data_IF_086098482153
#
_entry.id   IF_086098482153
#
_cell.length_a   1.000
_cell.length_b   1.000
_cell.length_c   1.000
_cell.angle_alpha   90.00
_cell.angle_beta   90.00
_cell.angle_gamma   90.00
#
_symmetry.space_group_name_H-M   'P 1'
#
loop_
_entity.id
_entity.type
_entity.pdbx_description
1 polymer ?
#
# COMPACT_ATOMS: atom_id res chain seq x y z
N UNK A 1 -21.37 33.87 19.57
CA UNK A 1 -20.39 32.82 20.21
C UNK A 1 -21.18 31.25 20.30
N UNK A 2 -20.58 30.80 18.88
CA UNK A 2 -20.81 29.51 18.83
C UNK A 2 -19.89 28.80 20.04
N UNK A 3 -20.75 27.63 20.47
CA UNK A 3 -19.86 26.83 21.50
C UNK A 3 -19.07 26.06 20.86
N UNK A 4 -17.75 26.24 21.59
CA UNK A 4 -16.31 25.61 21.39
C UNK A 4 -16.94 23.81 21.32
N UNK A 5 -16.83 23.08 20.72
CA UNK A 5 -17.20 21.89 20.59
C UNK A 5 -15.35 20.96 21.47
N UNK A 6 -15.60 20.63 22.33
CA UNK A 6 -14.62 19.94 23.08
C UNK A 6 -14.28 19.08 21.84
N UNK A 7 -13.11 19.11 21.20
CA UNK A 7 -12.89 18.04 20.69
C UNK A 7 -11.84 16.49 21.47
N UNK A 8 -12.34 16.32 21.39
CA UNK A 8 -11.85 14.52 22.21
C UNK A 8 -10.58 14.72 22.00
N UNK A 9 -9.84 14.33 22.34
CA UNK A 9 -8.19 13.90 21.62
C UNK A 9 -8.41 12.70 20.84
N UNK A 10 -7.80 12.48 19.88
CA UNK A 10 -7.53 11.23 18.84
C UNK A 10 -7.04 9.94 19.89
N UNK A 11 -7.52 9.07 20.36
CA UNK A 11 -6.89 8.08 20.99
C UNK A 11 -6.56 6.81 19.75
N UNK A 12 -6.29 7.26 18.69
CA UNK A 12 -6.25 5.36 17.36
C UNK A 12 -5.02 6.23 17.07
N UNK A 13 -4.37 4.99 16.41
CA UNK A 13 -2.93 5.10 15.63
C UNK A 13 -3.24 4.73 14.44
N UNK A 14 -2.93 5.61 13.01
CA UNK A 14 -3.57 5.31 12.01
C UNK A 14 -1.83 4.25 11.31
N UNK A 15 -2.33 3.02 10.17
CA UNK A 15 -1.08 2.68 10.01
C UNK A 15 -1.35 2.26 9.04
N UNK A 16 -0.71 3.15 7.95
CA UNK A 16 -0.47 2.50 6.41
C UNK A 16 0.10 0.62 5.77
N UNK A 17 -0.59 0.65 5.47
CA UNK A 17 -0.27 -1.07 4.84
C UNK A 17 0.35 -0.99 3.54
N UNK A 18 1.86 -1.23 3.65
CA UNK A 18 2.90 -1.30 3.08
C UNK A 18 3.80 -2.12 2.43
N UNK A 19 3.95 -2.16 1.20
CA UNK A 19 4.99 -3.53 0.71
C UNK A 19 6.33 -3.63 1.87
N UNK A 20 6.27 -4.90 2.15
CA UNK A 20 7.62 -5.49 2.90
C UNK A 20 8.79 -4.75 2.68
N UNK A 21 9.31 -4.91 1.56
CA UNK A 21 10.46 -4.14 0.97
C UNK A 21 10.66 -2.54 1.07
N UNK A 22 9.67 -1.75 1.79
CA UNK A 22 9.87 -0.68 2.10
C UNK A 22 9.85 -0.44 3.62
N UNK A 23 9.01 -1.29 4.24
CA UNK A 23 8.63 -1.34 5.78
C UNK A 23 10.43 -1.74 6.51
N UNK A 24 11.07 -2.71 5.69
CA UNK A 24 12.56 -3.10 6.35
C UNK A 24 13.44 -1.53 5.81
N UNK A 25 14.62 -1.70 7.43
CA UNK A 25 15.90 -1.09 6.41
C UNK A 25 17.04 -1.79 5.75
N UNK A 26 16.68 -2.99 6.37
CA UNK A 26 17.98 -4.17 5.62
C UNK A 26 17.86 -4.30 4.32
N UNK A 27 19.15 -4.28 4.02
CA UNK A 27 19.60 -3.72 2.45
C UNK A 27 20.29 -5.29 2.20
N UNK A 28 19.23 -6.03 1.10
CA UNK A 28 19.65 -6.76 0.27
C UNK A 28 20.92 -6.72 -0.41
N UNK A 29 21.96 -7.48 -0.08
CA UNK A 29 23.58 -6.90 -1.04
C UNK A 29 23.39 -8.19 -2.12
N UNK A 30 24.86 -7.84 -3.12
CA UNK A 30 25.33 -8.90 -3.85
C UNK A 30 26.46 -8.49 -4.37
N UNK A 31 27.50 -9.49 -4.30
CA UNK A 31 28.76 -9.38 -4.44
C UNK A 31 29.39 -9.03 -5.95
N UNK A 32 30.31 -8.16 -5.98
CA UNK A 32 30.91 -7.56 -7.27
C UNK A 32 31.95 -7.30 -6.90
N UNK A 33 32.99 -7.80 -7.92
CA UNK A 33 33.96 -7.32 -8.56
C UNK A 33 34.81 -5.97 -8.31
N UNK A 34 35.53 -5.22 -7.63
CA UNK A 34 35.95 -3.60 -8.14
C UNK A 34 37.03 -3.52 -7.85
N UNK A 35 37.60 -2.71 -9.03
CA UNK A 35 39.35 -2.51 -8.71
C UNK A 35 39.23 -0.99 -8.49
N UNK A 36 40.55 -1.11 -8.50
CA UNK A 36 41.15 0.32 -7.67
C UNK A 36 41.47 1.25 -9.50
N UNK A 37 41.01 2.16 -10.02
CA UNK A 37 41.46 3.40 -10.37
C UNK A 37 42.77 4.04 -9.58
N UNK A 38 44.10 3.88 -10.63
CA UNK A 38 45.40 4.25 -10.55
C UNK A 38 45.38 5.31 -11.65
N UNK A 39 45.22 5.34 -12.81
CA UNK A 39 45.00 6.11 -13.42
C UNK A 39 43.88 7.23 -13.55
N UNK A 40 43.41 8.70 -12.64
CA UNK A 40 42.26 9.12 -13.07
C UNK A 40 42.22 9.75 -14.18
N UNK A 41 42.51 10.46 -15.02
CA UNK A 41 42.62 10.49 -16.49
C UNK A 41 42.05 9.75 -17.38
N UNK A 42 42.03 8.40 -17.14
CA UNK A 42 41.44 6.96 -17.70
C UNK A 42 39.83 6.76 -17.63
N UNK A 43 39.52 6.94 -16.69
CA UNK A 43 38.59 6.90 -15.30
C UNK A 43 37.42 6.65 -16.92
N UNK A 44 37.05 7.98 -17.78
CA UNK A 44 35.94 8.10 -19.17
C UNK A 44 35.95 6.99 -19.73
N UNK A 45 37.37 6.27 -20.10
CA UNK A 45 37.54 5.45 -21.10
C UNK A 45 37.49 4.16 -20.79
N UNK A 46 37.42 3.75 -19.53
CA UNK A 46 37.24 2.43 -18.45
C UNK A 46 35.90 2.37 -18.57
N UNK A 47 35.10 3.64 -17.71
CA UNK A 47 33.62 3.45 -17.92
C UNK A 47 33.12 2.93 -19.25
N UNK A 48 33.37 3.79 -20.17
CA UNK A 48 33.08 3.48 -21.97
C UNK A 48 32.91 1.75 -22.31
N UNK A 49 34.18 1.53 -21.82
CA UNK A 49 34.75 0.13 -21.97
C UNK A 49 34.08 -0.44 -21.46
N UNK A 50 34.06 -0.45 -20.43
CA UNK A 50 32.70 -1.66 -19.61
C UNK A 50 31.85 -1.63 -20.23
N UNK A 51 31.13 -0.16 -20.50
CA UNK A 51 29.38 -0.06 -20.82
C UNK A 51 29.45 -0.81 -21.78
N UNK A 52 30.38 -0.67 -23.13
CA UNK A 52 30.19 -1.87 -24.01
C UNK A 52 29.95 -3.11 -24.04
N UNK A 53 31.06 -3.76 -23.00
CA UNK A 53 31.00 -5.21 -22.53
C UNK A 53 29.57 -5.72 -22.25
N UNK A 54 28.93 -4.94 -21.79
CA UNK A 54 27.17 -4.92 -20.97
C UNK A 54 27.37 -6.12 -20.16
N UNK A 55 28.58 -6.18 -19.04
CA UNK A 55 28.63 -6.94 -17.77
C UNK A 55 27.87 -6.68 -16.86
N UNK A 56 27.45 -5.90 -16.48
CA UNK A 56 26.13 -5.25 -15.32
C UNK A 56 25.18 -5.14 -15.72
N UNK A 57 24.46 -5.39 -16.55
CA UNK A 57 23.09 -4.60 -17.27
C UNK A 57 21.97 -4.76 -15.97
N UNK A 58 22.49 -5.76 -15.11
CA UNK A 58 21.32 -5.87 -13.92
C UNK A 58 21.59 -4.73 -13.11
N UNK A 59 22.71 -3.77 -12.76
CA UNK A 59 22.59 -3.15 -11.85
C UNK A 59 22.91 -1.60 -12.28
N UNK A 60 22.00 -1.40 -12.52
CA UNK A 60 21.82 0.11 -13.62
C UNK A 60 21.88 1.01 -12.35
N UNK A 61 21.06 0.69 -10.94
CA UNK A 61 21.08 1.77 -10.12
C UNK A 61 22.01 2.00 -9.53
N UNK A 62 22.93 1.37 -9.71
CA UNK A 62 24.31 1.66 -8.93
C UNK A 62 25.48 3.13 -9.27
N UNK A 63 26.28 3.87 -9.19
CA UNK A 63 27.22 4.99 -9.41
C UNK A 63 28.04 3.83 -9.87
N UNK A 64 28.89 3.93 -11.57
CA UNK A 64 29.88 3.40 -11.46
C UNK A 64 31.17 3.18 -11.21
N UNK A 65 31.29 4.45 -10.75
CA UNK A 65 32.39 4.69 -9.86
C UNK A 65 32.26 5.43 -8.65
N UNK A 66 33.13 4.96 -7.23
CA UNK A 66 33.09 5.79 -6.09
C UNK A 66 34.47 6.05 -5.30
N UNK A 67 34.76 7.03 -5.71
CA UNK A 67 36.32 7.92 -5.35
C UNK A 67 37.06 7.34 -6.50
N UNK A 68 38.28 6.09 -5.51
CA UNK A 68 39.04 5.54 -6.72
C UNK A 68 38.40 3.83 -6.92
N UNK A 69 37.66 3.51 -6.75
CA UNK A 69 36.55 2.34 -6.98
C UNK A 69 35.68 2.29 -7.98
N UNK A 70 35.97 1.38 -8.63
CA UNK A 70 34.96 0.90 -9.86
C UNK A 70 34.77 -0.46 -10.13
N UNK A 71 33.39 -0.73 -10.18
CA UNK A 71 32.73 -1.89 -10.61
C UNK A 71 33.38 -2.76 -11.60
N UNK A 72 33.45 -3.64 -11.76
CA UNK A 72 34.10 -4.46 -13.15
C UNK A 72 32.88 -5.67 -13.82
N UNK A 73 32.23 -6.21 -12.35
CA UNK A 73 31.14 -7.41 -12.81
C UNK A 73 30.70 -8.05 -11.37
N UNK A 74 29.69 -8.73 -11.82
CA UNK A 74 29.09 -9.37 -10.70
C UNK A 74 29.90 -10.90 -10.73
N UNK A 75 29.96 -11.13 -9.07
CA UNK A 75 31.06 -11.57 -8.72
C UNK A 75 30.41 -13.67 -9.22
N UNK A 76 29.40 -13.72 -8.78
CA UNK A 76 28.88 -15.23 -9.69
C UNK A 76 29.85 -16.57 -9.45
N UNK A 77 30.18 -16.41 -7.69
CA UNK A 77 31.30 -17.69 -7.30
C UNK A 77 32.08 -17.51 -7.65
N UNK A 78 32.60 -16.80 -9.00
CA UNK A 78 33.98 -16.52 -9.53
C UNK A 78 35.45 -16.08 -8.18
N UNK A 79 36.28 -16.39 -8.97
CA UNK A 79 37.28 -15.75 -7.63
C UNK A 79 37.86 -14.28 -8.29
N UNK A 80 39.30 -13.49 -8.01
CA UNK A 80 39.82 -12.00 -8.53
C UNK A 80 40.60 -12.59 -9.67
N UNK A 81 41.42 -13.87 -9.89
CA UNK A 81 41.59 -13.57 -11.35
C UNK A 81 40.99 -14.88 -12.17
N UNK A 82 39.90 -15.43 -11.85
CA UNK A 82 39.02 -15.41 -12.68
C UNK A 82 38.32 -14.52 -13.38
N UNK A 83 37.90 -13.56 -12.65
CA UNK A 83 37.27 -11.99 -13.08
C UNK A 83 38.28 -11.78 -14.12
N UNK A 84 39.59 -11.31 -13.97
CA UNK A 84 40.59 -10.56 -14.66
C UNK A 84 40.66 -11.58 -15.93
N UNK A 85 40.82 -13.25 -16.09
CA UNK A 85 40.47 -13.93 -17.03
C UNK A 85 39.45 -13.62 -17.86
N UNK A 86 38.41 -13.51 -17.40
CA UNK A 86 36.90 -13.65 -18.37
C UNK A 86 36.64 -11.95 -18.64
N UNK A 87 37.29 -11.24 -18.24
CA UNK A 87 37.47 -9.41 -18.83
C UNK A 87 38.66 -9.54 -19.71
N UNK A 88 39.41 -9.89 -19.82
CA UNK A 88 40.33 -9.86 -20.77
C UNK A 88 39.79 -10.79 -22.23
N UNK A 89 39.35 -11.93 -21.84
CA UNK A 89 38.68 -12.60 -22.70
C UNK A 89 37.68 -12.30 -23.42
N UNK A 90 36.82 -11.00 -23.18
CA UNK A 90 36.42 -10.04 -23.38
C UNK A 90 36.28 -9.03 -24.94
N UNK A 91 38.01 -8.45 -24.22
CA UNK A 91 38.93 -7.78 -24.92
C UNK A 91 38.89 -6.59 -23.89
N UNK A 92 38.81 -6.73 -22.59
CA UNK A 92 38.48 -5.25 -21.56
C UNK A 92 40.18 -5.31 -21.58
N UNK A 93 40.59 -4.19 -21.52
CA UNK A 93 42.07 -4.03 -21.04
C UNK A 93 41.92 -3.27 -20.02
N UNK A 94 43.10 -3.24 -18.63
CA UNK A 94 43.13 -3.03 -17.68
C UNK A 94 43.93 -1.85 -16.86
N UNK A 95 43.98 -1.14 -18.96
CA UNK A 95 45.06 0.19 -18.45
C UNK A 95 44.65 1.16 -17.50
N UNK A 96 45.29 1.67 -16.36
CA UNK A 96 44.22 2.57 -15.68
C UNK A 96 43.97 1.68 -13.72
N UNK A 97 44.26 0.33 -14.35
CA UNK A 97 43.50 -0.20 -12.90
C UNK A 97 44.50 -1.32 -12.22
N UNK A 98 44.46 -1.50 -10.85
CA UNK A 98 45.51 -1.91 -10.29
C UNK A 98 45.46 -3.53 -10.69
N UNK A 99 44.44 -3.95 -11.36
CA UNK A 99 44.48 -5.43 -11.84
C UNK A 99 44.35 -6.13 -10.44
N UNK A 100 44.14 -5.79 -9.61
CA UNK A 100 43.51 -6.49 -8.07
C UNK A 100 42.46 -6.67 -7.87
N UNK A 101 41.29 -7.07 -8.71
CA UNK A 101 40.07 -7.22 -8.20
C UNK A 101 39.97 -7.64 -6.72
N UNK A 102 39.18 -6.71 -5.82
CA UNK A 102 38.20 -7.22 -4.84
C UNK A 102 36.87 -7.74 -4.81
N UNK A 103 36.37 -8.61 -3.97
CA UNK A 103 34.70 -8.91 -3.76
C UNK A 103 34.43 -7.57 -2.81
N UNK A 104 33.31 -7.28 -3.51
CA UNK A 104 32.75 -6.17 -2.21
C UNK A 104 31.07 -6.14 -1.94
N UNK A 105 30.35 -6.09 -1.37
CA UNK A 105 28.80 -6.03 -1.20
C UNK A 105 28.65 -5.42 -1.64
N UNK A 106 27.57 -4.89 -2.45
CA UNK A 106 26.63 -3.28 -3.13
C UNK A 106 25.21 -3.93 -2.98
N UNK A 107 24.24 -3.02 -2.72
CA UNK A 107 23.02 -3.19 -2.95
C UNK A 107 22.66 -3.61 -4.24
N UNK A 108 21.71 -4.79 -3.73
CA UNK A 108 20.91 -5.80 -4.96
C UNK A 108 19.94 -4.22 -5.88
N UNK A 109 19.09 -4.21 -5.55
CA UNK A 109 18.10 -3.15 -5.85
C UNK A 109 18.51 -1.52 -5.03
N UNK A 110 17.76 -1.48 -6.30
CA UNK A 110 17.54 0.67 -5.95
C UNK A 110 16.33 0.44 -4.37
N UNK A 111 17.74 1.26 -3.36
CA UNK A 111 16.81 1.91 -2.23
C UNK A 111 15.41 2.60 -2.54
N UNK A 112 14.35 2.59 -1.62
CA UNK A 112 12.58 3.12 -1.47
C UNK A 112 12.59 3.79 -0.74
N UNK A 113 13.63 3.78 0.54
CA UNK A 113 13.14 4.83 1.27
C UNK A 113 14.42 5.51 1.55
N UNK A 114 14.48 6.84 1.80
CA UNK A 114 15.58 7.87 2.34
C UNK A 114 16.22 6.71 3.66
N UNK A 115 15.61 6.44 4.50
CA UNK A 115 16.61 5.70 5.03
C UNK A 115 17.47 4.49 4.66
N UNK A 116 16.61 3.26 3.99
CA UNK A 116 17.50 2.78 3.13
C UNK A 116 18.74 3.06 2.44
N UNK A 117 18.33 4.68 1.33
CA UNK A 117 19.62 4.94 0.65
C UNK A 117 20.50 5.23 1.96
N UNK A 118 20.39 5.71 2.72
CA UNK A 118 21.56 6.17 4.22
C UNK A 118 21.80 4.59 4.05
N UNK A 119 22.12 4.01 4.45
CA UNK A 119 22.14 2.51 4.77
C UNK A 119 22.86 1.83 3.56
N UNK A 120 22.48 1.75 2.06
CA UNK A 120 22.76 1.86 0.61
C UNK A 120 24.37 2.78 0.54
N UNK A 121 23.87 3.54 0.34
CA UNK A 121 25.07 4.83 0.41
C UNK A 121 26.49 4.14 1.53
N UNK A 122 26.65 3.12 2.60
CA UNK A 122 27.23 2.75 3.41
C UNK A 122 27.93 2.02 3.03
N UNK A 123 27.70 1.15 1.73
CA UNK A 123 27.76 -0.16 1.10
C UNK A 123 28.11 0.64 -0.60
N UNK A 124 27.62 1.07 -1.32
CA UNK A 124 27.76 1.91 -2.39
C UNK A 124 26.83 2.46 -3.00
N UNK A 125 27.46 4.22 -3.62
CA UNK A 125 26.63 4.86 -3.85
C UNK A 125 25.78 4.30 -4.90
N UNK A 126 24.19 4.52 -4.60
CA UNK A 126 23.07 4.34 -6.07
C UNK A 126 22.52 5.44 -6.53
N UNK A 127 21.98 5.30 -7.62
CA UNK A 127 20.96 6.41 -8.12
C UNK A 127 19.52 6.47 -7.07
N UNK A 128 19.14 7.54 -6.53
CA UNK A 128 17.94 7.22 -6.05
C UNK A 128 17.24 8.67 -5.57
N UNK A 129 16.13 8.82 -5.77
CA UNK A 129 15.03 9.83 -6.07
C UNK A 129 14.11 9.30 -4.86
N UNK A 130 13.96 10.30 -3.90
CA UNK A 130 12.55 10.36 -2.61
C UNK A 130 11.31 10.37 -3.50
N UNK A 131 10.83 9.43 -2.93
CA UNK A 131 9.06 9.89 -3.57
C UNK A 131 9.23 10.17 -1.79
N UNK A 132 8.76 11.47 -1.99
CA UNK A 132 8.25 12.57 -1.25
C UNK A 132 6.69 12.06 -0.30
N UNK A 133 5.57 11.50 -0.96
CA UNK A 133 4.47 10.80 -0.80
C UNK A 133 4.78 9.98 0.46
N UNK A 134 5.55 9.19 -0.12
CA UNK A 134 6.00 7.88 0.49
C UNK A 134 6.90 7.88 1.61
N UNK A 135 7.37 8.82 1.70
CA UNK A 135 8.56 9.80 3.38
C UNK A 135 7.12 10.02 4.02
N UNK A 136 6.38 11.31 3.27
CA UNK A 136 5.13 11.78 3.95
C UNK A 136 4.36 10.64 4.95
N UNK A 137 4.23 9.41 4.35
CA UNK A 137 3.35 7.88 5.28
C UNK A 137 4.52 7.86 6.26
N UNK A 138 5.85 7.34 5.91
CA UNK A 138 6.50 6.95 6.37
C UNK A 138 6.89 7.68 8.32
N UNK A 139 6.72 9.34 8.19
CA UNK A 139 6.87 10.27 9.02
C UNK A 139 5.56 10.00 9.72
N UNK A 140 4.46 9.51 9.59
CA UNK A 140 3.32 9.95 10.05
C UNK A 140 2.67 11.12 10.11
N UNK A 141 3.33 12.35 8.81
CA UNK A 141 3.14 14.12 8.82
C UNK A 141 1.68 13.65 7.36
N UNK A 142 1.83 12.19 6.75
CA UNK A 142 0.75 12.72 5.70
C UNK A 142 -1.28 13.22 6.08
N UNK A 143 -1.68 12.83 6.92
CA UNK A 143 -2.44 13.56 7.23
C UNK A 143 -2.23 14.42 8.51
N UNK A 144 -2.61 16.13 8.16
CA UNK A 144 -3.04 16.61 9.80
C UNK A 144 -3.84 16.56 10.75
N UNK A 145 -4.37 16.96 11.38
CA UNK A 145 -4.87 16.76 12.72
C UNK A 145 -6.70 17.28 11.92
N UNK A 146 -6.85 18.05 10.93
CA UNK A 146 -8.18 18.24 10.44
C UNK A 146 -8.47 17.57 9.83
N UNK A 147 -7.96 16.20 8.93
CA UNK A 147 -8.13 14.93 8.21
C UNK A 147 -8.16 13.62 9.25
N UNK A 148 -7.60 13.97 10.34
CA UNK A 148 -7.39 12.43 11.40
C UNK A 148 -9.11 12.50 11.84
N UNK A 149 -9.56 14.17 11.98
CA UNK A 149 -10.91 14.51 12.82
C UNK A 149 -11.86 14.20 11.68
N UNK A 150 -11.72 14.10 10.33
CA UNK A 150 -12.47 14.19 9.00
C UNK A 150 -12.54 12.54 9.06
N UNK A 151 -11.53 11.46 9.03
CA UNK A 151 -11.64 10.01 9.11
C UNK A 151 -12.15 9.75 10.54
N UNK A 152 -11.78 10.36 11.55
CA UNK A 152 -12.86 9.49 12.49
C UNK A 152 -14.03 9.94 12.89
N UNK A 153 -14.79 11.07 11.98
CA UNK A 153 -16.27 11.29 11.56
C UNK A 153 -16.43 10.17 11.03
N UNK A 154 -15.68 9.91 9.65
CA UNK A 154 -16.13 8.72 8.29
C UNK A 154 -16.22 7.43 9.48
N UNK A 155 -15.36 6.78 9.91
CA UNK A 155 -15.59 5.91 10.50
C UNK A 155 -16.82 5.37 11.60
N UNK A 156 -17.11 6.55 12.20
CA UNK A 156 -17.98 6.55 13.00
C UNK A 156 -19.71 6.39 12.41
N UNK A 157 -19.24 7.22 11.23
CA UNK A 157 -20.82 6.96 10.74
C UNK A 157 -20.46 5.13 10.16
N UNK A 158 -19.79 4.47 9.48
CA UNK A 158 -19.42 3.38 9.27
C UNK A 158 -19.76 2.90 10.48
N UNK A 159 -19.32 2.68 12.14
CA UNK A 159 -19.67 2.08 12.74
C UNK A 159 -21.27 2.25 13.16
N UNK A 160 -22.35 3.29 12.58
CA UNK A 160 -23.24 3.12 12.97
C UNK A 160 -24.57 2.28 12.18
N UNK A 161 -23.93 1.58 11.05
CA UNK A 161 -23.98 0.83 10.15
C UNK A 161 -23.65 -0.81 10.09
N UNK A 162 -22.92 -0.74 12.06
CA UNK A 162 -22.16 -2.05 12.01
C UNK A 162 -23.09 -3.22 12.54
N UNK A 163 -24.54 -2.86 12.64
CA UNK A 163 -25.27 -3.53 13.31
C UNK A 163 -25.52 -4.90 12.79
N UNK A 164 -24.90 -5.46 11.77
CA UNK A 164 -24.83 -6.63 11.40
C UNK A 164 -23.43 -7.47 11.34
N UNK A 165 -22.16 -6.24 11.98
CA UNK A 165 -21.09 -6.65 12.39
C UNK A 165 -20.26 -5.64 12.00
N UNK A 166 -20.09 -5.91 10.12
CA UNK A 166 -19.55 -4.83 9.84
C UNK A 166 -20.06 -3.64 9.02
N UNK A 167 -19.86 -2.71 9.12
CA UNK A 167 -20.69 -1.34 8.32
C UNK A 167 -18.93 -0.49 7.80
N UNK A 168 -19.98 0.06 6.46
CA UNK A 168 -18.42 0.47 5.24
C UNK A 168 -19.60 1.99 5.46
N UNK A 169 -18.54 2.63 4.88
CA UNK A 169 -19.52 3.97 3.82
C UNK A 169 -18.34 4.61 2.74
N UNK A 170 -18.53 5.26 1.84
CA UNK A 170 -17.99 5.81 0.98
C UNK A 170 -18.31 7.06 0.07
N UNK A 171 -17.09 8.10 0.45
CA UNK A 171 -16.79 9.56 0.61
C UNK A 171 -16.67 10.03 -0.78
N UNK A 172 -17.15 10.61 -1.17
CA UNK A 172 -16.20 11.75 -2.12
C UNK A 172 -15.59 12.97 -0.79
N UNK A 173 -14.27 12.73 -1.57
CA UNK A 173 -13.83 13.64 -0.46
C UNK A 173 -12.74 14.95 -0.78
N UNK A 174 -13.57 15.05 -2.26
CA UNK A 174 -13.31 16.75 -3.00
C UNK A 174 -14.58 17.44 -2.33
N UNK A 175 -15.34 17.22 -2.17
CA UNK A 175 -16.93 17.74 -1.81
C UNK A 175 -17.28 17.18 -0.37
N UNK A 176 -16.28 16.28 0.44
CA UNK A 176 -16.64 16.07 2.12
C UNK A 176 -18.24 15.52 1.99
N UNK A 177 -18.56 14.68 0.95
CA UNK A 177 -20.04 14.48 0.71
C UNK A 177 -19.81 12.51 0.56
N UNK A 178 -21.05 11.96 2.24
CA UNK A 178 -20.93 10.88 1.91
C UNK A 178 -21.60 10.24 0.86
N UNK A 179 -21.35 9.47 0.12
CA UNK A 179 -21.86 9.07 -1.43
C UNK A 179 -23.45 7.61 -1.01
N UNK A 180 -22.53 6.83 -0.41
CA UNK A 180 -23.47 5.82 0.08
C UNK A 180 -22.98 5.18 1.38
N UNK A 181 -23.85 4.54 2.02
CA UNK A 181 -23.43 3.47 3.25
C UNK A 181 -24.13 1.96 3.16
N UNK A 182 -23.46 1.26 3.88
CA UNK A 182 -24.04 -0.04 4.52
C UNK A 182 -23.61 -1.19 5.30
N UNK A 183 -24.11 -1.91 5.55
CA UNK A 183 -23.73 -2.92 6.51
C UNK A 183 -23.97 -4.07 6.29
N UNK A 184 -23.18 -5.36 6.72
CA UNK A 184 -22.92 -6.45 6.59
C UNK A 184 -24.63 -7.25 6.47
N UNK A 185 -25.09 -8.21 5.43
CA UNK A 185 -26.28 -8.62 5.52
C UNK A 185 -26.14 -10.14 4.74
N UNK A 186 -24.95 -10.87 5.23
CA UNK A 186 -24.51 -11.90 5.15
C UNK A 186 -26.04 -13.14 6.04
N UNK A 187 -26.45 -12.93 6.47
CA UNK A 187 -28.14 -13.33 7.23
C UNK A 187 -28.42 -13.92 5.94
N UNK A 188 -29.12 -12.60 4.72
CA UNK A 188 -29.60 -12.54 3.83
C UNK A 188 -28.75 -13.75 2.80
N UNK A 189 -27.76 -13.54 2.39
CA UNK A 189 -26.93 -13.87 1.46
C UNK A 189 -25.59 -13.93 1.59
N UNK A 190 -24.56 -15.40 1.37
CA UNK A 190 -23.42 -15.27 2.28
C UNK A 190 -22.73 -14.25 1.72
N UNK A 191 -22.42 -13.71 0.05
CA UNK A 191 -22.23 -12.52 -0.47
C UNK A 191 -22.11 -11.40 -0.19
N UNK A 192 -23.29 -10.74 0.63
CA UNK A 192 -23.63 -9.49 0.60
C UNK A 192 -22.85 -9.06 2.21
N UNK A 193 -21.91 -9.35 1.98
CA UNK A 193 -20.54 -8.39 2.94
C UNK A 193 -20.77 -6.93 2.81
N UNK A 194 -20.58 -6.55 4.20
CA UNK A 194 -20.75 -4.39 4.30
C UNK A 194 -19.94 -3.88 2.76
N UNK A 195 -18.82 -4.05 2.22
CA UNK A 195 -18.27 -3.81 1.57
C UNK A 195 -18.99 -4.04 -0.15
N UNK A 196 -19.64 -5.25 -0.61
CA UNK A 196 -19.88 -5.37 -1.61
C UNK A 196 -21.67 -4.77 -1.97
N UNK A 197 -22.52 -4.38 -0.80
CA UNK A 197 -23.57 -3.99 -0.36
C UNK A 197 -23.09 -2.19 -0.76
N UNK A 198 -22.46 -1.75 0.43
CA UNK A 198 -21.79 -0.65 -0.18
C UNK A 198 -21.56 0.37 -1.48
N UNK A 199 -20.63 -0.87 -2.16
CA UNK A 199 -20.36 -1.21 -4.18
C UNK A 199 -21.73 -0.80 -4.72
N UNK A 200 -22.71 -1.37 -3.91
CA UNK A 200 -23.84 -1.44 -4.96
C UNK A 200 -24.73 -0.60 -4.61
N UNK A 201 -24.67 0.25 -3.25
CA UNK A 201 -25.44 1.12 -3.24
C UNK A 201 -24.93 2.76 -4.12
N UNK A 202 -23.26 2.59 -4.09
CA UNK A 202 -22.92 3.54 -4.96
C UNK A 202 -23.30 3.20 -6.88
N UNK A 203 -23.33 2.29 -7.13
CA UNK A 203 -24.11 1.67 -8.51
C UNK A 203 -25.35 2.33 -8.69
N UNK A 204 -26.34 2.30 -7.47
CA UNK A 204 -27.87 2.87 -7.57
C UNK A 204 -28.05 4.42 -7.71
N UNK A 205 -27.22 4.80 -6.67
CA UNK A 205 -26.45 6.10 -6.98
C UNK A 205 -25.67 6.86 -8.32
N UNK A 206 -25.42 6.16 -9.53
CA UNK A 206 -25.03 6.17 -10.51
C UNK A 206 -25.65 5.94 -11.28
N UNK A 207 -26.73 5.36 -11.41
CA UNK A 207 -27.59 4.80 -12.27
C UNK A 207 -27.93 3.27 -12.53
N UNK A 208 -27.47 2.45 -12.17
CA UNK A 208 -27.03 1.07 -12.14
C UNK A 208 -27.47 0.03 -10.86
N UNK A 209 -26.68 -0.25 -10.51
CA UNK A 209 -26.81 -1.67 -8.75
C UNK A 209 -27.59 -2.67 -9.69
N UNK A 210 -27.24 -3.90 -8.92
CA UNK A 210 -27.52 -5.46 -9.17
C UNK A 210 -28.43 -5.97 -8.23
N UNK A 211 -28.50 -5.50 -6.95
CA UNK A 211 -29.50 -6.07 -6.03
C UNK A 211 -30.72 -5.08 -5.63
N UNK A 212 -31.84 -5.68 -5.97
CA UNK A 212 -32.99 -4.77 -5.64
C UNK A 212 -33.14 -4.43 -4.00
N UNK A 213 -33.30 -4.10 -3.40
CA UNK A 213 -33.04 -3.37 -1.89
C UNK A 213 -34.47 -3.93 -1.12
N UNK A 214 -34.69 -5.08 -1.12
CA UNK A 214 -35.55 -5.93 -0.40
C UNK A 214 -35.67 -5.79 1.07
N UNK A 215 -35.05 -4.45 1.36
CA UNK A 215 -34.98 -4.23 3.45
C UNK A 215 -34.55 -2.93 3.20
N UNK A 216 -36.11 -2.86 4.35
CA UNK A 216 -36.34 -1.05 4.56
C UNK A 216 -34.90 -0.82 5.63
N UNK A 217 -34.37 -0.22 4.88
CA UNK A 217 -32.79 0.83 5.80
C UNK A 217 -33.83 2.39 5.62
N UNK A 218 -34.17 2.68 6.55
CA UNK A 218 -34.57 4.09 6.82
C UNK A 218 -34.34 4.81 5.60
N UNK A 219 -34.83 5.92 4.82
CA UNK A 219 -34.36 7.11 4.41
C UNK A 219 -33.96 8.49 5.79
N UNK A 220 -32.68 7.85 6.23
CA UNK A 220 -31.99 8.93 7.13
C UNK A 220 -31.40 10.01 6.20
N UNK A 221 -32.42 10.57 5.64
CA UNK A 221 -31.91 12.26 5.76
C UNK A 221 -30.56 12.93 5.83
N UNK A 222 -29.70 12.45 4.65
CA UNK A 222 -28.72 13.10 4.36
C UNK A 222 -28.41 13.05 3.28
N UNK A 223 -28.50 12.08 2.26
CA UNK A 223 -28.30 12.03 1.01
C UNK A 223 -28.95 12.96 0.28
N UNK A 224 -28.16 14.41 -0.24
CA UNK A 224 -28.63 14.91 -1.02
C UNK A 224 -28.92 14.58 -2.60
N UNK A 225 -30.75 14.42 -2.24
CA UNK A 225 -31.74 14.46 -3.38
C UNK A 225 -31.43 14.95 -4.90
N UNK A 226 -30.31 15.93 -5.20
CA UNK A 226 -29.99 16.08 -6.06
C UNK A 226 -29.34 15.47 -7.53
N UNK A 227 -28.73 14.09 -6.61
CA UNK A 227 -28.13 12.73 -7.88
C UNK A 227 -28.87 12.21 -8.45
N UNK A 228 -30.72 11.65 -7.83
CA UNK A 228 -31.50 10.58 -8.22
C UNK A 228 -32.45 11.81 -9.31
N UNK A 229 -31.14 11.83 -10.40
CA UNK A 229 -31.60 12.45 -12.09
C UNK A 229 -30.95 11.11 -12.66
N UNK A 230 -31.72 10.38 -13.66
CA UNK A 230 -31.16 9.51 -14.22
C UNK A 230 -30.17 9.81 -15.44
N UNK A 231 -29.47 10.50 -15.08
CA UNK A 231 -28.66 11.05 -15.54
C UNK A 231 -27.06 10.22 -15.10
N UNK A 232 -26.42 9.93 -16.18
CA UNK A 232 -25.12 9.43 -15.21
C UNK A 232 -24.27 10.23 -14.86
N UNK A 233 -24.56 10.33 -13.55
CA UNK A 233 -23.48 11.60 -13.20
C UNK A 233 -22.91 11.09 -12.24
N UNK A 234 -21.37 11.31 -12.32
CA UNK A 234 -20.61 10.59 -11.35
C UNK A 234 -19.16 9.68 -12.00
N UNK A 235 -18.67 9.68 -11.47
CA UNK A 235 -17.42 8.87 -11.84
C UNK A 235 -17.61 7.65 -11.81
N UNK A 236 -16.52 6.27 -12.43
CA UNK A 236 -17.07 5.28 -12.87
C UNK A 236 -17.07 4.45 -11.34
N UNK A 237 -18.19 3.80 -10.82
CA UNK A 237 -18.23 3.82 -9.30
C UNK A 237 -17.28 3.82 -8.40
N UNK A 238 -16.63 3.69 -7.64
CA UNK A 238 -15.50 4.38 -6.54
C UNK A 238 -14.45 5.19 -7.12
N UNK A 239 -14.21 5.35 -7.93
CA UNK A 239 -13.12 6.15 -8.86
C UNK A 239 -12.90 7.75 -8.16
N UNK A 240 -12.24 7.82 -7.28
CA UNK A 240 -11.46 9.36 -6.64
C UNK A 240 -12.03 9.23 -4.85
N UNK A 241 -13.21 8.14 -4.76
CA UNK A 241 -13.24 7.56 -3.54
C UNK A 241 -12.71 6.88 -2.34
N UNK A 242 -13.24 7.71 -1.00
CA UNK A 242 -12.81 7.16 0.17
C UNK A 242 -13.30 5.72 0.74
N UNK A 243 -13.05 5.13 1.13
CA UNK A 243 -14.03 3.95 1.78
C UNK A 243 -13.27 3.67 3.08
N UNK A 244 -14.17 3.88 3.91
CA UNK A 244 -14.13 3.47 5.61
C UNK A 244 -15.01 2.85 6.11
N UNK A 245 -14.34 1.25 6.73
CA UNK A 245 -15.07 0.10 6.98
C UNK A 245 -14.54 -0.29 8.03
N UNK A 246 -15.27 -0.83 8.83
CA UNK A 246 -14.84 -1.22 10.31
C UNK A 246 -14.35 -2.07 10.67
N UNK A 247 -14.41 -3.10 9.65
CA UNK A 247 -13.19 -4.51 9.78
C UNK A 247 -12.78 -4.44 8.28
N UNK A 248 -11.47 -5.24 8.46
CA UNK A 248 -10.78 -5.59 7.22
C UNK A 248 -11.58 -6.06 6.44
N UNK A 249 -11.88 -5.76 5.76
CA UNK A 249 -12.08 -6.44 4.03
C UNK A 249 -11.71 -7.80 3.60
N UNK A 250 -12.31 -9.52 3.54
CA UNK A 250 -11.87 -9.96 3.07
C UNK A 250 -11.47 -9.83 1.76
N UNK A 251 -10.68 -11.26 1.07
CA UNK A 251 -10.05 -11.21 -0.17
C UNK A 251 -11.21 -10.57 -1.47
N UNK A 252 -12.43 -11.47 -1.19
CA UNK A 252 -13.82 -11.03 -2.25
C UNK A 252 -14.13 -9.57 -2.24
N UNK A 253 -14.11 -8.96 -0.90
CA UNK A 253 -13.92 -7.54 -0.48
C UNK A 253 -13.20 -6.58 -1.13
N UNK A 254 -12.13 -7.12 -0.64
CA UNK A 254 -10.38 -6.25 -1.41
C UNK A 254 -10.53 -6.40 -2.62
N UNK A 255 -10.83 -7.44 -3.47
CA UNK A 255 -10.95 -7.30 -4.81
C UNK A 255 -12.05 -6.48 -5.71
N UNK A 256 -13.35 -6.43 -5.01
CA UNK A 256 -14.38 -5.66 -5.51
C UNK A 256 -14.06 -4.08 -5.91
N UNK A 257 -13.22 -3.79 -4.06
CA UNK A 257 -12.49 -2.68 -4.62
C UNK A 257 -11.51 -2.44 -5.62
N UNK A 258 -10.50 -3.30 -5.74
CA UNK A 258 -9.46 -2.90 -7.37
C UNK A 258 -10.77 -2.65 -8.41
N UNK A 259 -12.09 -3.73 -8.53
CA UNK A 259 -12.54 -3.52 -9.40
C UNK A 259 -13.39 -2.16 -9.75
N UNK A 260 -13.60 -1.77 -8.57
CA UNK A 260 -14.96 -0.67 -8.36
C UNK A 260 -13.45 0.86 -8.12
N UNK A 261 -12.10 0.87 -8.33
CA UNK A 261 -11.16 1.56 -8.58
C UNK A 261 -11.35 2.76 -7.00
N UNK A 262 -11.73 2.44 -6.15
CA UNK A 262 -11.70 3.02 -4.95
C UNK A 262 -10.40 3.59 -4.70
N UNK A 263 -10.30 5.23 -4.54
CA UNK A 263 -8.49 5.58 -4.37
C UNK A 263 -8.27 5.38 -2.30
N UNK A 264 -8.78 5.37 -1.49
CA UNK A 264 -7.90 5.03 -0.35
C UNK A 264 -8.83 3.77 -0.03
N UNK A 265 -8.68 3.51 1.15
CA UNK A 265 -9.72 2.09 2.36
C UNK A 265 -8.97 2.30 3.69
N UNK A 266 -9.78 2.93 4.56
CA UNK A 266 -9.39 2.77 6.03
C UNK A 266 -10.26 1.93 6.17
N UNK A 267 -9.40 0.79 6.71
CA UNK A 267 -10.10 -0.29 8.10
C UNK A 267 -9.90 -0.25 9.88
N UNK A 268 -11.04 -0.22 10.73
CA UNK A 268 -10.49 -0.20 12.25
C UNK A 268 -9.84 -1.59 12.87
N UNK A 269 -10.46 -2.13 12.94
CA UNK A 269 -9.73 -3.96 13.41
C UNK A 269 -9.65 -4.77 12.15
N UNK A 270 -8.63 -5.36 12.63
CA UNK A 270 -8.31 -6.60 11.52
C UNK A 270 -9.20 -7.61 11.29
N UNK A 271 -8.95 -8.57 10.40
CA UNK A 271 -10.28 -9.70 10.10
C UNK A 271 -9.81 -10.50 11.33
N UNK A 272 -9.96 -10.74 12.78
CA UNK A 272 -9.81 -11.66 13.44
C UNK A 272 -9.70 -13.23 13.41
N UNK A 273 -11.11 -13.54 12.27
CA UNK A 273 -12.21 -14.68 12.03
C UNK A 273 -11.92 -15.04 10.69
N UNK A 274 -11.08 -14.75 9.80
CA UNK A 274 -10.33 -15.39 8.52
C UNK A 274 -9.45 -14.43 7.92
N UNK A 275 -9.19 -14.71 6.56
CA UNK A 275 -8.25 -14.65 5.77
C UNK A 275 -8.71 -12.59 5.77
N UNK A 276 -7.41 -11.87 5.63
CA UNK A 276 -7.99 -10.58 5.36
C UNK A 276 -7.07 -9.90 4.22
N UNK A 277 -7.64 -9.66 3.37
CA UNK A 277 -7.32 -8.77 1.80
C UNK A 277 -6.72 -8.05 2.07
N UNK A 278 -6.28 -7.17 3.14
CA UNK A 278 -5.69 -5.77 2.95
C UNK A 278 -4.69 -5.85 3.44
N UNK A 279 -3.89 -6.32 4.56
CA UNK A 279 -2.79 -6.22 5.07
C UNK A 279 -2.76 -7.58 6.30
N UNK A 280 -4.11 -8.35 6.16
CA UNK A 280 -3.64 -9.63 6.96
C UNK A 280 -3.12 -11.27 6.37
N UNK A 281 -3.69 -11.69 5.95
CA UNK A 281 -3.55 -12.43 5.06
C UNK A 281 -3.08 -12.75 4.02
N UNK A 282 -3.00 -11.30 2.62
CA UNK A 282 -2.83 -11.20 1.82
C UNK A 282 -2.93 -9.65 1.65
N UNK A 283 -2.70 -8.91 0.68
CA UNK A 283 -2.78 -7.39 0.43
C UNK A 283 -2.67 -7.06 -0.63
N UNK A 284 -3.88 -7.49 -1.28
CA UNK A 284 -4.29 -7.28 -2.95
C UNK A 284 -3.59 -6.60 -3.47
N UNK A 285 -4.21 -4.76 -2.75
CA UNK A 285 -3.67 -3.78 -3.56
C UNK A 285 -2.12 -3.68 -3.45
N UNK A 286 -1.32 -4.32 -3.25
CA UNK A 286 0.14 -4.37 -3.50
C UNK A 286 0.23 -5.05 -4.56
N UNK A 287 -0.42 -6.09 -4.84
CA UNK A 287 0.09 -7.41 -6.35
C UNK A 287 0.64 -6.41 -7.45
N UNK A 288 1.83 -7.39 -7.79
CA UNK A 288 2.28 -6.25 -8.99
C UNK A 288 1.05 -6.05 -10.60
N UNK A 289 0.05 -7.50 -10.24
CA UNK A 289 -0.70 -7.89 -11.64
C UNK A 289 -1.74 -7.34 -11.51
N UNK A 290 -2.10 -6.65 -11.10
CA UNK A 290 -3.30 -6.15 -10.59
C UNK A 290 -3.11 -4.81 -11.42
N UNK A 291 -4.42 -4.41 -12.16
CA UNK A 291 -4.84 -3.10 -12.66
C UNK A 291 -5.11 -1.88 -11.91
N UNK A 292 -5.96 -1.68 -10.80
CA UNK A 292 -6.01 -0.56 -10.37
C UNK A 292 -5.17 -0.78 -8.88
N UNK A 293 -4.10 0.38 -8.38
CA UNK A 293 -4.21 0.72 -7.02
C UNK A 293 -4.75 1.79 -6.29
N UNK A 294 -4.66 1.21 -5.30
CA UNK A 294 -4.87 2.24 -3.81
C UNK A 294 -4.43 1.77 -2.68
N UNK A 295 -5.00 3.40 -1.90
CA UNK A 295 -3.79 2.99 -0.23
C UNK A 295 -5.01 2.41 0.61
N UNK A 296 -3.86 1.84 1.62
CA UNK A 296 -4.73 1.46 2.84
C UNK A 296 -4.42 1.65 4.15
N UNK A 297 -4.93 2.32 4.62
CA UNK A 297 -4.54 2.46 6.08
C UNK A 297 -5.66 1.66 6.64
N UNK A 298 -5.09 1.13 8.60
CA UNK A 298 -5.38 0.21 9.17
C UNK A 298 -5.67 0.75 10.54
N UNK A 299 -6.44 1.01 11.82
CA UNK A 299 -6.23 1.14 13.09
C UNK A 299 -7.59 2.57 13.31
N UNK A 300 -8.61 2.53 12.44
CA UNK A 300 -8.96 3.65 12.79
C UNK A 300 -10.11 3.20 13.80
N UNK A 301 -10.07 4.04 14.84
CA UNK A 301 -11.18 3.57 15.76
C UNK A 301 -11.04 2.03 15.94
N UNK A 302 -10.05 1.31 16.34
CA UNK A 302 -9.66 -0.11 16.27
C UNK A 302 -10.23 -0.75 17.50
N UNK A 303 -10.76 -0.46 18.47
CA UNK A 303 -11.07 -1.12 19.86
C UNK A 303 -12.56 -0.50 19.57
N UNK A 304 -13.37 0.24 18.94
CA UNK A 304 -14.57 0.42 19.18
C UNK A 304 -15.15 -0.27 18.01
N UNK A 305 -14.57 -0.67 16.85
CA UNK A 305 -14.34 -1.46 16.03
C UNK A 305 -14.38 -3.14 16.54
N UNK A 306 -13.39 -2.93 16.59
CA UNK A 306 -13.43 -4.90 17.34
C UNK A 306 -14.43 -5.47 18.05
N UNK A 307 -14.81 -4.13 18.69
CA UNK A 307 -16.18 -4.11 19.68
C UNK A 307 -17.31 -4.46 19.24
N UNK A 308 -17.55 -3.64 18.14
CA UNK A 308 -18.64 -3.92 17.03
C UNK A 308 -18.72 -5.60 16.67
N UNK A 309 -18.15 -5.81 16.29
CA UNK A 309 -18.13 -7.24 15.15
C UNK A 309 -17.62 -8.40 16.54
N UNK A 310 -17.48 -8.34 17.51
CA UNK A 310 -17.24 -9.27 18.48
C UNK A 310 -19.22 -9.41 19.19
N UNK A 311 -19.99 -8.20 19.27
CA UNK A 311 -20.97 -7.53 19.82
C UNK A 311 -21.82 -8.76 19.18
N UNK A 312 -21.67 -9.47 17.81
CA UNK A 312 -22.52 -9.81 16.77
C UNK A 312 -22.31 -11.66 17.23
N UNK A 313 -20.74 -11.92 17.71
CA UNK A 313 -20.67 -13.47 17.62
C UNK A 313 -21.36 -13.91 19.07
N UNK A 314 -21.24 -13.15 19.75
CA UNK A 314 -21.88 -13.47 21.50
C UNK A 314 -23.47 -13.71 21.01
N UNK A 315 -23.92 -12.62 20.29
CA UNK A 315 -25.79 -12.45 19.72
C UNK A 315 -26.06 -14.03 19.54
N UNK A 316 -24.88 -14.53 18.26
CA UNK A 316 -25.45 -15.62 17.40
C UNK A 316 -25.46 -17.09 18.02
N UNK A 317 -24.21 -17.09 18.91
CA UNK A 317 -23.74 -18.45 19.80
C UNK A 317 -24.83 -18.10 20.91
N UNK A 318 -25.57 -17.18 21.30
CA UNK A 318 -26.50 -17.15 22.31
C UNK A 318 -27.77 -17.72 21.48
N UNK A 319 -27.81 -17.50 20.16
CA UNK A 319 -29.12 -17.70 19.82
C UNK A 319 -28.79 -19.30 19.16
N UNK A 320 -27.86 -19.54 19.08
CA UNK A 320 -27.57 -21.15 18.79
C UNK A 320 -27.61 -22.50 19.65
N UNK A 321 -27.26 -21.50 20.77
CA UNK A 321 -27.85 -22.57 21.93
C UNK A 321 -28.84 -22.75 22.52
N UNK A 322 -29.85 -21.67 22.11
CA UNK A 322 -31.43 -21.94 22.52
C UNK A 322 -31.90 -22.55 21.57
N UNK A 323 -31.45 -22.80 20.67
CA UNK A 323 -32.26 -24.14 19.26
C UNK A 323 -31.55 -25.41 19.09
N UNK A 324 -30.68 -25.91 20.25
CA UNK A 324 -30.16 -27.02 20.27
C UNK A 324 -31.31 -28.06 21.91
N UNK A 325 -31.85 -27.20 22.24
CA UNK A 325 -32.79 -27.28 23.61
C UNK A 325 -34.17 -27.56 22.65
#
# INVERSE_FOLDING_TARGET
>A
MEPKRSRLPITWTLRPVLPENVKTDTIITVNVFVDTIINRTSTSKIVKSLGQLSVINSLTHLKRVNNQSIILMLANDLNPDQCVAELKKKGFDFDGLSGRPKIVPVPAYMPKTCSQNLQARKLWPCNFHPDKRLESILCGEFFNQLQLVTIDRYMRTALSYAAGGVGAVVVDPSKDLIVAQSGDFRAEHPVKHAIMCVVDEVAKVQGGGAWNSSSTIAKTSSVSTDLITGDKTGPYLCTGYDVYVTKEPCVMCAMALVHSRARRVFYGCENDSGPGGLGGSVSIHLLKGINHRFEVYAGVLEEECRTAALQLLTKNVAQNMKCTE
#
